data_IF_868369753105
#
_entry.id   IF_868369753105
#
_cell.length_a   1.000
_cell.length_b   1.000
_cell.length_c   1.000
_cell.angle_alpha   90.00
_cell.angle_beta   90.00
_cell.angle_gamma   90.00
#
_symmetry.space_group_name_H-M   'P 1'
#
loop_
_entity.id
_entity.type
_entity.pdbx_description
1 polymer ?
#
# COMPACT_ATOMS: atom_id res chain seq x y z
N UNK A 1 18.68 -44.02 14.02
CA UNK A 1 17.06 -43.02 14.44
C UNK A 1 17.47 -41.97 14.69
N UNK A 2 19.41 -41.18 15.50
CA UNK A 2 19.11 -39.87 15.76
C UNK A 2 18.74 -38.77 15.35
N UNK A 3 19.32 -39.18 14.07
CA UNK A 3 19.48 -37.75 13.53
C UNK A 3 18.21 -37.07 12.92
N UNK A 4 17.05 -37.57 12.59
CA UNK A 4 15.57 -36.97 12.77
C UNK A 4 15.26 -35.47 13.71
N UNK A 5 15.19 -36.13 14.67
CA UNK A 5 15.04 -35.17 15.97
C UNK A 5 15.73 -33.96 15.92
N UNK A 6 17.25 -34.25 16.08
CA UNK A 6 17.78 -32.96 15.94
C UNK A 6 17.54 -31.91 15.01
N UNK A 7 17.54 -32.16 13.76
CA UNK A 7 17.19 -31.59 12.63
C UNK A 7 15.53 -30.91 13.54
N UNK A 8 14.99 -31.44 13.64
CA UNK A 8 13.15 -30.79 13.99
C UNK A 8 13.52 -30.07 15.24
N UNK A 9 14.47 -30.29 16.15
CA UNK A 9 14.63 -29.29 17.35
C UNK A 9 15.84 -27.78 17.03
N UNK A 10 16.45 -27.97 16.08
CA UNK A 10 17.17 -27.38 15.13
C UNK A 10 16.30 -26.11 14.53
N UNK A 11 15.14 -26.86 13.92
CA UNK A 11 14.14 -25.80 13.01
C UNK A 11 13.05 -25.11 13.59
N UNK A 12 13.00 -26.00 14.92
CA UNK A 12 12.00 -24.92 16.21
C UNK A 12 12.52 -23.95 17.15
N UNK A 13 13.87 -24.49 16.89
CA UNK A 13 15.04 -23.10 17.97
C UNK A 13 15.14 -22.19 16.82
N UNK A 14 15.49 -22.31 15.47
CA UNK A 14 15.51 -21.04 14.31
C UNK A 14 13.96 -20.19 14.52
N UNK A 15 13.37 -21.07 13.99
CA UNK A 15 12.06 -20.25 14.00
C UNK A 15 11.53 -19.67 15.37
N UNK A 16 11.69 -20.16 16.62
CA UNK A 16 11.79 -19.43 17.61
C UNK A 16 12.52 -17.83 18.04
N UNK A 17 13.68 -18.30 17.64
CA UNK A 17 15.32 -17.00 17.08
C UNK A 17 14.37 -15.91 16.84
N UNK A 18 13.77 -16.37 15.49
CA UNK A 18 13.22 -15.79 14.01
C UNK A 18 11.98 -14.96 14.78
N UNK A 19 11.06 -15.23 15.39
CA UNK A 19 9.81 -14.68 16.28
C UNK A 19 10.61 -14.05 17.14
N UNK A 20 10.78 -14.12 18.27
CA UNK A 20 11.69 -13.58 19.04
C UNK A 20 12.39 -12.03 18.51
N UNK A 21 13.28 -12.24 17.47
CA UNK A 21 13.67 -10.72 16.61
C UNK A 21 13.08 -10.29 16.18
N UNK A 22 12.09 -10.61 15.68
CA UNK A 22 10.58 -10.04 14.85
C UNK A 22 9.65 -9.22 16.32
N UNK A 23 9.84 -10.10 17.41
CA UNK A 23 9.57 -9.24 18.28
C UNK A 23 10.12 -8.39 18.58
N UNK A 24 11.09 -7.96 18.69
CA UNK A 24 12.53 -6.84 19.40
C UNK A 24 12.38 -6.17 17.98
N UNK A 25 11.30 -5.74 17.04
CA UNK A 25 11.36 -4.80 15.86
C UNK A 25 10.51 -4.25 16.07
N UNK A 26 10.13 -2.68 17.55
CA UNK A 26 9.67 -2.10 17.87
C UNK A 26 9.44 -0.84 16.63
N UNK A 27 7.63 -0.84 16.17
CA UNK A 27 7.29 -0.24 15.27
C UNK A 27 7.25 1.26 16.13
N UNK A 28 8.51 2.34 15.73
CA UNK A 28 8.66 3.47 15.62
C UNK A 28 7.44 3.98 15.87
N UNK A 29 6.75 4.74 16.84
CA UNK A 29 5.28 5.57 17.15
C UNK A 29 5.36 5.45 15.97
N UNK A 30 3.79 5.47 15.12
CA UNK A 30 3.39 6.24 14.24
C UNK A 30 3.35 6.36 13.33
N UNK A 31 4.80 4.86 12.57
CA UNK A 31 5.00 5.19 10.88
C UNK A 31 4.15 3.87 10.11
N UNK A 32 2.66 3.90 10.77
CA UNK A 32 1.45 2.75 9.45
C UNK A 32 0.96 3.96 9.17
N UNK A 33 0.80 4.85 9.02
CA UNK A 33 0.60 5.73 7.72
C UNK A 33 0.86 5.66 6.39
N UNK A 34 0.13 5.19 5.87
CA UNK A 34 0.64 5.01 4.50
C UNK A 34 1.42 5.72 3.80
N UNK A 35 2.44 5.49 3.08
CA UNK A 35 3.54 6.22 2.63
C UNK A 35 3.07 7.57 2.14
N UNK A 36 2.13 7.73 1.18
CA UNK A 36 1.07 8.90 0.77
C UNK A 36 0.34 9.23 1.56
N UNK A 37 -0.07 9.22 2.64
CA UNK A 37 -0.60 10.44 3.80
C UNK A 37 0.33 10.57 4.93
N UNK A 38 1.80 10.33 4.87
CA UNK A 38 2.63 10.72 6.37
C UNK A 38 3.15 12.17 5.76
N UNK A 39 2.97 12.88 4.55
CA UNK A 39 3.17 14.13 3.86
C UNK A 39 1.95 15.11 4.61
N UNK A 40 0.90 14.85 4.92
CA UNK A 40 0.04 15.51 5.70
C UNK A 40 -0.23 15.27 7.33
N UNK A 41 0.45 14.52 7.90
CA UNK A 41 0.28 13.66 9.16
C UNK A 41 -0.93 13.97 9.80
N UNK A 42 -1.94 13.38 9.03
CA UNK A 42 -3.40 13.03 9.05
C UNK A 42 -4.14 12.32 10.02
N UNK A 43 -5.10 12.31 10.81
CA UNK A 43 -5.90 10.96 10.86
C UNK A 43 -6.42 9.80 9.89
N UNK A 44 -5.70 8.44 10.14
CA UNK A 44 -6.30 7.12 9.49
C UNK A 44 -7.79 7.99 8.95
N UNK A 45 -8.69 8.00 10.19
CA UNK A 45 -10.05 8.43 9.66
C UNK A 45 -10.34 9.50 8.38
N UNK A 46 -9.48 9.82 8.11
CA UNK A 46 -9.36 11.29 6.95
C UNK A 46 -9.68 10.39 5.91
N UNK A 47 -9.06 9.28 5.79
CA UNK A 47 -8.94 8.25 4.92
C UNK A 47 -9.69 7.30 4.75
N UNK A 48 -9.71 6.58 5.44
CA UNK A 48 -10.61 5.34 5.99
C UNK A 48 -11.82 5.53 6.65
N UNK A 49 -12.87 4.31 6.49
CA UNK A 49 -14.38 4.50 6.79
C UNK A 49 -13.33 3.14 8.50
N UNK A 50 -12.73 2.03 7.72
CA UNK A 50 -12.69 1.04 8.75
C UNK A 50 -10.76 0.40 7.51
N UNK A 51 -10.09 0.40 8.21
CA UNK A 51 -8.41 0.11 7.54
C UNK A 51 -8.78 -1.60 7.21
N UNK A 52 -8.54 -1.39 5.86
CA UNK A 52 -8.37 -0.62 4.23
C UNK A 52 -8.96 0.06 3.46
N UNK A 53 -10.95 -0.01 3.63
CA UNK A 53 -11.68 0.37 2.92
C UNK A 53 -11.36 1.96 3.64
N UNK A 54 -11.56 2.99 1.99
CA UNK A 54 -11.36 4.05 1.70
C UNK A 54 -13.42 5.06 1.67
N UNK A 55 -12.80 5.93 2.47
CA UNK A 55 -14.18 6.52 2.81
C UNK A 55 -14.01 7.77 1.53
N UNK A 56 -15.01 8.58 0.85
CA UNK A 56 -15.17 9.25 -0.32
C UNK A 56 -13.89 10.12 -0.78
N UNK A 57 -13.26 10.75 0.20
CA UNK A 57 -12.04 11.49 0.29
C UNK A 57 -10.79 10.48 0.08
N UNK A 58 -11.01 9.49 0.98
CA UNK A 58 -9.58 8.64 0.56
C UNK A 58 -9.79 8.14 -1.13
N UNK A 59 -10.78 7.66 -1.56
CA UNK A 59 -10.71 7.26 -3.21
C UNK A 59 -10.43 8.77 -4.28
N UNK A 60 -11.19 9.67 -3.32
CA UNK A 60 -10.51 11.19 -4.49
C UNK A 60 -9.58 11.37 -4.02
N UNK A 61 -8.56 11.32 -2.86
CA UNK A 61 -7.30 10.96 -3.17
C UNK A 61 -6.16 10.19 -3.75
N UNK A 62 -6.49 9.17 -3.49
CA UNK A 62 -5.61 8.14 -4.36
C UNK A 62 -5.86 8.63 -5.69
N UNK A 63 -7.18 8.91 -6.73
CA UNK A 63 -7.72 9.28 -8.05
C UNK A 63 -6.49 10.47 -8.06
N UNK A 64 -6.11 11.35 -7.14
CA UNK A 64 -5.58 12.59 -7.47
C UNK A 64 -3.74 12.32 -7.32
N UNK A 65 -3.71 10.97 -7.51
CA UNK A 65 -2.63 11.12 -7.43
C UNK A 65 -1.66 11.21 -6.14
N UNK A 66 -2.76 11.21 -4.80
CA UNK A 66 -2.28 11.61 -3.57
C UNK A 66 -1.71 12.53 -3.45
N UNK A 67 -2.62 13.57 -4.19
CA UNK A 67 -2.85 15.06 -4.21
C UNK A 67 -3.86 15.11 -3.64
N UNK A 68 -3.76 16.17 -2.36
CA UNK A 68 -4.70 16.79 -1.75
C UNK A 68 -6.05 16.92 -2.58
N UNK A 69 -7.42 16.81 -2.63
CA UNK A 69 -8.22 17.25 -3.00
C UNK A 69 -8.74 18.80 -2.88
N UNK A 70 -9.22 19.37 -3.82
CA UNK A 70 -10.10 20.39 -3.65
C UNK A 70 -8.63 21.96 -3.67
N UNK A 71 -7.23 21.35 -4.04
CA UNK A 71 -6.36 22.31 -4.15
C UNK A 71 -5.99 22.98 -2.86
N UNK A 72 -5.83 22.15 -2.14
CA UNK A 72 -5.73 22.30 -0.64
C UNK A 72 -4.12 21.75 -0.51
N UNK A 73 -3.32 21.47 -1.51
CA UNK A 73 -2.48 20.54 -1.05
C UNK A 73 -1.31 21.32 -0.03
N UNK A 74 -0.64 22.65 -0.55
CA UNK A 74 -0.21 23.75 -0.03
C UNK A 74 -0.40 23.85 1.22
N UNK A 75 -1.46 24.03 2.17
CA UNK A 75 -1.90 23.80 3.10
C UNK A 75 -1.97 22.88 3.85
N UNK A 76 -2.22 22.00 3.82
CA UNK A 76 -2.70 20.51 4.29
C UNK A 76 -1.37 19.35 4.39
N UNK A 77 -0.62 19.85 3.58
CA UNK A 77 0.74 19.44 3.53
C UNK A 77 1.68 20.04 5.03
N UNK A 78 2.62 19.04 5.73
CA UNK A 78 3.00 18.90 6.90
C UNK A 78 4.46 18.69 6.54
N UNK A 79 4.90 17.87 5.60
CA UNK A 79 6.61 17.90 5.02
C UNK A 79 7.08 19.68 4.91
N UNK A 80 8.08 19.44 4.80
CA UNK A 80 9.04 20.21 4.10
C UNK A 80 9.43 19.94 2.23
N UNK A 81 8.83 21.21 1.35
CA UNK A 81 9.24 20.46 0.43
C UNK A 81 10.67 20.00 0.03
N UNK A 82 11.12 19.38 -1.10
CA UNK A 82 12.69 19.33 -1.56
C UNK A 82 12.71 20.77 -2.67
N UNK A 83 13.49 21.38 -2.43
CA UNK A 83 13.33 22.76 -3.85
C UNK A 83 14.45 21.71 -4.86
N UNK A 84 13.46 21.80 -6.17
CA UNK A 84 14.64 21.60 -7.33
C UNK A 84 15.44 22.93 -8.12
N UNK A 85 14.96 24.15 -7.70
CA UNK A 85 15.10 25.18 -8.07
C UNK A 85 14.08 26.10 -9.28
N UNK A 86 14.50 26.69 -10.24
CA UNK A 86 13.53 27.00 -11.31
C UNK A 86 12.50 25.93 -12.04
N UNK A 87 11.37 25.76 -11.80
CA UNK A 87 10.35 24.75 -12.34
C UNK A 87 9.64 25.34 -13.49
N UNK A 88 9.08 24.41 -14.24
CA UNK A 88 8.44 24.71 -15.24
C UNK A 88 7.40 25.69 -15.06
N UNK A 89 7.50 26.70 -16.11
CA UNK A 89 6.53 28.07 -16.22
C UNK A 89 7.27 29.25 -15.44
N UNK A 90 8.06 29.04 -15.19
CA UNK A 90 8.99 29.87 -13.72
C UNK A 90 8.58 29.63 -12.48
N UNK A 91 7.88 28.91 -11.97
CA UNK A 91 7.25 28.52 -10.86
C UNK A 91 8.47 27.94 -9.86
N UNK A 92 8.69 28.02 -8.66
CA UNK A 92 9.67 26.80 -7.70
C UNK A 92 9.53 25.34 -8.20
N UNK A 93 10.22 24.86 -8.37
CA UNK A 93 9.70 22.82 -8.61
C UNK A 93 9.95 22.43 -7.55
N UNK A 94 9.38 21.66 -6.99
CA UNK A 94 9.59 21.40 -5.23
C UNK A 94 9.00 20.05 -5.86
N UNK A 95 9.78 18.77 -4.89
CA UNK A 95 9.02 17.42 -4.73
C UNK A 95 8.91 17.16 -3.14
N UNK A 96 8.09 16.03 -3.24
CA UNK A 96 8.23 15.36 -1.71
C UNK A 96 9.25 15.01 -1.29
N UNK A 97 9.97 15.11 0.17
CA UNK A 97 11.19 14.87 1.22
C UNK A 97 11.42 13.42 0.50
N UNK A 98 9.99 12.65 0.95
CA UNK A 98 10.02 11.18 0.30
C UNK A 98 9.29 10.71 -0.50
N UNK A 99 9.59 9.57 -1.48
CA UNK A 99 8.71 9.31 -2.27
C UNK A 99 8.15 8.19 -1.56
N UNK A 100 7.07 8.44 -1.60
CA UNK A 100 5.94 7.11 -1.30
C UNK A 100 5.49 5.93 -1.91
N UNK A 101 6.02 5.34 -1.48
CA UNK A 101 6.01 3.27 -2.15
C UNK A 101 5.60 3.18 -1.32
N UNK A 102 4.40 2.87 -2.28
CA UNK A 102 3.36 1.26 -1.46
C UNK A 102 3.30 -0.26 -2.28
N UNK A 103 2.87 -0.96 -1.84
CA UNK A 103 2.32 -2.15 -2.32
C UNK A 103 0.94 -2.50 -2.47
N UNK A 104 0.56 -3.08 -4.07
CA UNK A 104 -1.17 -3.68 -3.92
C UNK A 104 -0.51 -5.05 -4.36
N UNK A 105 -1.88 -5.94 -3.80
CA UNK A 105 -2.09 -7.78 -4.21
C UNK A 105 -3.25 -7.80 -5.04
N UNK A 106 -3.51 -7.80 -5.82
CA UNK A 106 -4.76 -8.58 -6.28
C UNK A 106 -5.11 -9.52 -6.35
N UNK A 107 -6.42 -10.49 -6.01
CA UNK A 107 -6.33 -11.66 -5.57
C UNK A 107 -8.29 -11.40 -5.75
N UNK A 108 -8.20 -13.03 -6.88
CA UNK A 108 -9.74 -12.84 -7.24
C UNK A 108 -10.20 -14.28 -6.68
N UNK A 109 -11.45 -14.16 -6.44
CA UNK A 109 -12.60 -15.58 -6.07
C UNK A 109 -13.46 -14.85 -6.36
N UNK A 110 -13.94 -16.60 -7.59
CA UNK A 110 -15.47 -16.41 -8.20
C UNK A 110 -16.12 -17.68 -7.32
N UNK A 111 -17.21 -17.44 -6.33
CA UNK A 111 -17.96 -18.32 -6.21
C UNK A 111 -19.56 -18.55 -7.27
N UNK A 112 -19.45 -19.15 -7.83
CA UNK A 112 -20.79 -19.62 -8.35
C UNK A 112 -21.74 -20.63 -7.50
N UNK A 113 -22.91 -19.98 -6.99
CA UNK A 113 -23.75 -20.76 -6.33
C UNK A 113 -24.43 -21.96 -7.24
N UNK A 114 -25.34 -22.99 -6.53
CA UNK A 114 -26.39 -23.72 -7.56
C UNK A 114 -27.26 -22.95 -8.56
N UNK A 115 -27.31 -23.25 -9.41
CA UNK A 115 -28.62 -22.49 -10.28
C UNK A 115 -29.94 -23.43 -10.00
N UNK A 116 -30.64 -22.97 -10.24
CA UNK A 116 -32.22 -23.90 -9.83
C UNK A 116 -32.27 -25.16 -10.69
N UNK A 117 -31.60 -25.20 -11.92
CA UNK A 117 -31.63 -26.50 -12.73
C UNK A 117 -30.30 -27.52 -11.89
N UNK A 118 -31.09 -28.30 -11.12
CA UNK A 118 -30.11 -29.18 -10.32
C UNK A 118 -29.05 -29.81 -11.20
N UNK A 119 -28.71 -29.59 -12.28
CA UNK A 119 -27.30 -29.75 -13.02
C UNK A 119 -26.02 -29.91 -12.90
N UNK A 120 -25.35 -28.44 -12.60
CA UNK A 120 -24.41 -28.25 -11.82
C UNK A 120 -24.31 -28.22 -10.42
N UNK A 121 -22.70 -28.95 -10.01
CA UNK A 121 -22.49 -28.73 -8.66
C UNK A 121 -21.99 -27.35 -8.43
N UNK A 122 -22.12 -26.57 -6.71
CA UNK A 122 -21.01 -25.14 -6.73
C UNK A 122 -19.52 -25.51 -7.01
N UNK A 123 -19.15 -25.05 -7.92
CA UNK A 123 -18.00 -24.52 -8.10
C UNK A 123 -16.97 -23.21 -7.67
N UNK A 124 -15.83 -23.44 -6.74
CA UNK A 124 -15.72 -22.75 -6.03
C UNK A 124 -14.11 -22.40 -7.33
N UNK A 125 -14.14 -21.35 -7.86
CA UNK A 125 -13.07 -21.34 -8.63
C UNK A 125 -12.19 -19.70 -7.80
N UNK A 126 -11.15 -20.34 -7.35
CA UNK A 126 -10.30 -19.71 -7.02
C UNK A 126 -9.31 -19.19 -8.00
N UNK A 127 -9.29 -18.06 -8.93
CA UNK A 127 -8.60 -17.33 -9.48
C UNK A 127 -6.85 -17.07 -8.54
N UNK A 128 -5.57 -17.13 -9.10
CA UNK A 128 -4.99 -16.91 -8.16
C UNK A 128 -4.51 -15.66 -7.68
N UNK A 129 -3.46 -14.95 -7.03
CA UNK A 129 -2.97 -13.93 -7.02
C UNK A 129 -2.55 -13.11 -8.58
N UNK A 130 -3.51 -12.57 -9.37
CA UNK A 130 -3.21 -11.87 -10.55
C UNK A 130 -2.43 -10.71 -10.75
N UNK A 131 -2.04 -10.45 -9.20
CA UNK A 131 -1.05 -9.09 -10.01
C UNK A 131 -0.55 -8.39 -8.30
N UNK A 132 0.30 -8.09 -8.60
CA UNK A 132 1.69 -7.35 -7.67
C UNK A 132 2.03 -5.95 -8.29
N UNK A 133 1.77 -5.19 -7.71
CA UNK A 133 1.88 -3.52 -7.64
C UNK A 133 2.41 -3.29 -6.84
N UNK A 134 3.69 -2.55 -7.25
CA UNK A 134 4.69 -1.54 -6.92
C UNK A 134 4.35 -0.06 -7.28
N UNK A 135 3.78 1.04 -6.47
CA UNK A 135 3.38 1.96 -6.24
C UNK A 135 4.00 3.10 -5.52
N UNK A 136 4.22 4.01 -6.40
CA UNK A 136 4.93 5.68 -6.44
C UNK A 136 3.98 6.83 -6.93
N UNK A 137 3.92 7.64 -6.20
CA UNK A 137 3.24 8.64 -6.02
C UNK A 137 3.26 9.94 -5.29
N UNK A 138 2.61 11.17 -5.29
CA UNK A 138 2.88 12.29 -4.81
C UNK A 138 2.34 13.91 -5.87
N UNK A 139 3.67 14.52 -5.05
CA UNK A 139 3.16 16.07 -6.14
C UNK A 139 4.71 16.63 -6.48
N UNK A 140 4.72 16.85 -7.14
CA UNK A 140 5.35 18.22 -8.15
C UNK A 140 4.98 19.21 -8.35
N UNK A 141 5.94 20.45 -7.57
CA UNK A 141 5.30 21.53 -7.46
C UNK A 141 4.04 21.66 -6.33
N UNK A 142 3.28 22.91 -6.18
CA UNK A 142 2.49 23.04 -5.20
C UNK A 142 0.86 22.72 -6.39
N UNK A 143 1.07 21.70 -7.50
CA UNK A 143 -0.43 21.77 -8.66
C UNK A 143 -0.17 20.73 -9.37
N UNK A 144 0.97 19.85 -9.16
CA UNK A 144 0.23 18.57 -9.92
C UNK A 144 0.86 17.65 -8.67
N UNK A 145 -0.17 16.25 -9.07
CA UNK A 145 -0.34 15.23 -8.83
C UNK A 145 0.31 14.06 -9.48
N UNK A 146 0.89 12.79 -9.19
CA UNK A 146 1.38 11.77 -10.22
C UNK A 146 1.73 10.42 -9.14
N UNK A 147 0.96 9.42 -10.16
CA UNK A 147 0.96 8.04 -9.77
C UNK A 147 1.71 7.46 -10.14
N UNK A 148 2.62 6.55 -9.83
CA UNK A 148 3.05 5.58 -10.84
C UNK A 148 2.91 3.95 -10.40
N UNK A 149 2.63 3.40 -11.24
CA UNK A 149 2.32 1.78 -10.97
C UNK A 149 3.26 0.86 -12.19
N UNK A 150 4.00 0.09 -11.08
CA UNK A 150 4.78 -0.93 -11.93
C UNK A 150 3.95 -2.43 -11.24
N UNK A 151 3.12 -2.76 -12.39
CA UNK A 151 2.86 -4.29 -12.42
C UNK A 151 3.63 -5.04 -12.44
N UNK A 152 3.48 -6.56 -12.03
CA UNK A 152 3.72 -7.41 -12.03
C UNK A 152 2.53 -8.57 -12.54
N UNK A 153 2.06 -9.28 -13.69
CA UNK A 153 1.10 -10.11 -13.80
C UNK A 153 2.03 -11.37 -13.54
N UNK A 154 2.23 -12.11 -12.89
CA UNK A 154 2.21 -13.72 -13.57
C UNK A 154 1.34 -14.45 -14.01
N UNK A 155 1.89 -14.97 -15.20
CA UNK A 155 0.89 -16.08 -16.06
C UNK A 155 0.71 -16.94 -14.90
N UNK A 156 -0.73 -17.16 -14.86
CA UNK A 156 -1.27 -18.29 -14.15
C UNK A 156 -1.96 -18.77 -14.81
#
# INVERSE_FOLDING_TARGET
MIKRSATKVIWLTLVFAIILVFAMLKPEEGNSIPPFARKYKTSCYTCHIAFPKLNAFGRAFKRNGYFWPGGGDKIMRKDKPVKLGKGLFGKEATINERVPLGFALEAVGQYSPKREDRSQKPETTTAGIEEFELLAGGTIGDSIGFLGVLAYLPET
#
